data_IF_307661788889
#
_entry.id   IF_307661788889
#
_cell.length_a   1.000
_cell.length_b   1.000
_cell.length_c   1.000
_cell.angle_alpha   90.00
_cell.angle_beta   90.00
_cell.angle_gamma   90.00
#
_symmetry.space_group_name_H-M   'P 1'
#
loop_
_entity.id
_entity.type
_entity.pdbx_description
1 polymer ?
#
# COMPACT_ATOMS: atom_id res chain seq x y z
N UNK A 1 27.05 1.47 -13.91
CA UNK A 1 25.54 1.09 -14.70
C UNK A 1 24.80 1.77 -14.14
N UNK A 2 23.78 2.39 -15.46
CA UNK A 2 21.79 2.67 -14.63
C UNK A 2 21.61 1.60 -13.85
N UNK A 3 20.70 1.86 -12.92
CA UNK A 3 19.89 0.58 -12.42
C UNK A 3 18.89 0.05 -13.66
N UNK A 4 18.40 -0.94 -13.52
CA UNK A 4 17.02 -1.30 -13.86
C UNK A 4 15.59 -0.27 -14.13
N UNK A 5 15.44 0.03 -12.71
CA UNK A 5 14.38 1.17 -12.65
C UNK A 5 14.94 2.50 -13.18
N UNK A 6 16.05 3.01 -13.30
CA UNK A 6 16.03 3.83 -14.09
C UNK A 6 16.17 3.74 -15.52
N UNK A 7 16.58 3.08 -15.90
CA UNK A 7 16.29 2.58 -17.53
C UNK A 7 15.18 2.49 -18.18
N UNK A 8 14.16 2.22 -17.02
CA UNK A 8 12.53 1.71 -17.34
C UNK A 8 11.71 3.27 -17.65
N UNK A 9 11.95 3.98 -16.32
CA UNK A 9 11.91 4.97 -16.14
C UNK A 9 12.20 6.06 -17.62
N UNK A 10 13.54 6.79 -18.34
CA UNK A 10 13.66 6.60 -19.20
C UNK A 10 13.09 6.57 -20.58
N UNK A 11 13.00 5.10 -20.40
CA UNK A 11 12.54 4.72 -21.63
C UNK A 11 10.50 5.11 -21.27
N UNK A 12 9.78 5.53 -20.35
CA UNK A 12 8.90 5.56 -20.48
C UNK A 12 8.87 7.30 -20.88
N UNK A 13 9.41 8.01 -20.18
CA UNK A 13 9.44 9.49 -20.75
C UNK A 13 9.52 9.83 -22.18
N UNK A 14 10.88 9.16 -22.53
CA UNK A 14 10.85 9.11 -23.89
C UNK A 14 9.64 8.66 -25.12
N UNK A 15 8.42 7.49 -24.15
CA UNK A 15 7.49 7.35 -24.61
C UNK A 15 6.69 8.93 -25.30
N UNK A 16 6.98 9.93 -24.54
CA UNK A 16 5.86 10.91 -24.98
C UNK A 16 6.51 11.80 -26.05
N UNK A 17 7.57 12.04 -26.47
CA UNK A 17 8.19 12.63 -27.47
C UNK A 17 7.54 12.83 -28.87
N UNK A 18 6.30 12.95 -28.31
CA UNK A 18 5.78 13.61 -29.69
C UNK A 18 5.94 14.40 -30.27
N UNK A 19 5.82 14.65 -31.65
CA UNK A 19 6.18 15.86 -32.73
C UNK A 19 4.60 16.74 -32.63
N UNK A 20 4.40 17.78 -32.17
CA UNK A 20 3.41 18.20 -32.88
C UNK A 20 3.33 18.72 -34.28
N UNK A 21 2.64 18.65 -35.51
CA UNK A 21 2.86 18.22 -36.93
C UNK A 21 1.20 18.54 -37.32
N UNK A 22 1.34 19.63 -37.86
CA UNK A 22 0.03 20.44 -38.26
C UNK A 22 -0.18 20.24 -39.78
N UNK A 23 -0.94 19.27 -39.96
CA UNK A 23 -1.50 18.53 -41.35
C UNK A 23 -2.87 19.76 -41.53
N UNK A 24 -2.69 19.97 -42.86
CA UNK A 24 -3.68 20.71 -43.58
C UNK A 24 -4.86 19.65 -44.26
N UNK A 25 -5.98 20.35 -45.05
CA UNK A 25 -7.17 19.53 -45.68
C UNK A 25 -6.47 18.81 -46.83
N UNK A 26 -5.41 18.66 -47.45
CA UNK A 26 -4.90 17.97 -48.48
C UNK A 26 -3.25 17.01 -47.93
N UNK A 27 -3.55 16.68 -46.58
CA UNK A 27 -2.21 16.34 -45.19
C UNK A 27 -0.92 16.58 -45.97
N UNK A 28 -0.59 17.52 -46.27
CA UNK A 28 0.40 18.65 -46.34
C UNK A 28 0.99 19.19 -45.19
N UNK A 29 2.45 19.02 -44.24
CA UNK A 29 2.44 19.84 -43.10
C UNK A 29 2.76 21.28 -43.70
N UNK A 30 1.73 22.18 -42.76
CA UNK A 30 1.98 23.31 -42.90
C UNK A 30 2.93 24.23 -41.27
N UNK A 31 3.23 25.47 -41.57
CA UNK A 31 4.04 26.15 -40.42
C UNK A 31 2.89 26.87 -39.47
N UNK A 32 2.97 26.47 -38.30
CA UNK A 32 2.03 26.44 -37.40
C UNK A 32 1.53 27.97 -37.07
N UNK A 33 0.36 28.48 -37.80
CA UNK A 33 -0.22 29.74 -37.77
C UNK A 33 0.30 30.41 -36.43
N UNK A 34 0.84 31.62 -36.78
CA UNK A 34 1.24 32.45 -35.72
C UNK A 34 0.38 32.76 -34.68
N UNK A 35 0.69 31.99 -33.89
CA UNK A 35 -0.58 32.07 -32.17
C UNK A 35 0.03 33.31 -31.63
N UNK A 36 -1.10 34.57 -31.77
CA UNK A 36 -0.57 35.51 -30.94
C UNK A 36 -0.74 34.77 -29.31
N UNK A 37 0.27 34.65 -28.86
CA UNK A 37 0.50 33.98 -27.85
C UNK A 37 -0.24 34.83 -26.55
N UNK A 38 -1.36 33.80 -25.93
CA UNK A 38 -1.62 34.50 -25.15
C UNK A 38 -0.59 34.59 -22.93
N UNK A 39 -0.04 36.03 -23.04
CA UNK A 39 1.02 35.75 -22.22
C UNK A 39 0.55 35.24 -20.84
N UNK A 40 1.23 33.73 -20.89
CA UNK A 40 1.38 32.77 -20.00
C UNK A 40 2.65 32.91 -19.20
N UNK A 41 1.83 34.11 -18.13
CA UNK A 41 2.41 34.36 -16.89
C UNK A 41 3.34 33.97 -15.94
N UNK A 42 4.45 33.75 -16.78
CA UNK A 42 5.88 33.15 -16.64
C UNK A 42 5.81 32.79 -15.04
N UNK A 43 5.22 32.26 -13.90
CA UNK A 43 5.18 32.13 -12.69
C UNK A 43 6.62 31.54 -12.43
N UNK A 44 7.70 32.71 -12.50
CA UNK A 44 9.02 32.32 -11.79
C UNK A 44 8.91 31.46 -10.36
N UNK A 45 9.41 30.54 -10.68
CA UNK A 45 9.80 29.27 -9.14
C UNK A 45 10.45 28.48 -10.16
N UNK A 46 11.32 28.96 -9.73
CA UNK A 46 12.67 28.06 -9.81
C UNK A 46 13.61 27.94 -8.26
N UNK A 47 12.64 26.92 -7.75
CA UNK A 47 13.30 26.21 -6.45
C UNK A 47 13.95 25.00 -6.83
N UNK A 48 15.14 24.95 -7.36
CA UNK A 48 15.19 23.50 -7.09
C UNK A 48 15.60 23.00 -5.56
N UNK A 49 14.65 21.90 -5.34
CA UNK A 49 14.40 21.53 -4.32
C UNK A 49 14.47 19.97 -4.73
N UNK A 50 15.58 18.86 -4.79
CA UNK A 50 15.74 17.31 -4.25
C UNK A 50 15.24 17.83 -3.16
N UNK A 51 14.46 16.63 -2.83
CA UNK A 51 13.19 16.42 -1.68
C UNK A 51 12.13 15.20 -2.15
N UNK A 52 11.93 14.04 -1.67
CA UNK A 52 10.78 13.46 -1.58
C UNK A 52 9.57 13.80 -2.02
N UNK A 53 9.38 13.44 -2.84
CA UNK A 53 7.51 12.90 -3.28
C UNK A 53 6.79 12.81 -2.33
N UNK A 54 6.82 13.93 -1.21
CA UNK A 54 5.41 13.42 0.06
C UNK A 54 3.82 13.22 -1.13
N UNK A 55 4.16 11.90 -0.85
CA UNK A 55 2.24 11.84 -1.47
C UNK A 55 1.60 12.71 -0.90
N UNK A 56 0.79 13.61 -1.74
CA UNK A 56 -0.28 14.17 -1.18
C UNK A 56 -1.40 13.89 -0.35
N UNK A 57 -1.52 14.41 0.29
CA UNK A 57 -1.83 14.36 1.03
C UNK A 57 -3.56 13.94 0.62
N UNK A 58 -4.22 12.73 0.75
CA UNK A 58 -5.73 12.51 1.23
C UNK A 58 -5.81 12.96 2.75
N UNK A 59 -5.98 14.04 2.87
CA UNK A 59 -6.79 14.27 4.71
C UNK A 59 -6.41 12.80 5.12
N UNK A 60 -5.90 12.61 5.89
CA UNK A 60 -5.70 11.76 6.85
C UNK A 60 -7.44 11.78 7.55
N UNK A 61 -8.36 11.48 7.63
CA UNK A 61 -9.24 11.37 8.34
C UNK A 61 -8.94 10.88 9.38
N UNK A 62 -9.25 10.85 10.72
CA UNK A 62 -8.67 11.34 11.77
C UNK A 62 -8.18 10.20 12.24
N UNK A 63 -6.59 10.08 12.23
CA UNK A 63 -5.87 8.88 12.36
C UNK A 63 -6.29 7.72 13.14
N UNK A 64 -7.51 7.21 12.95
CA UNK A 64 -7.72 6.37 14.47
C UNK A 64 -6.76 5.71 15.26
N UNK A 65 -6.61 6.18 16.40
CA UNK A 65 -5.11 6.12 17.41
C UNK A 65 -5.51 4.36 17.48
N UNK A 66 -4.29 3.99 17.02
CA UNK A 66 -4.13 2.72 16.95
C UNK A 66 -4.15 2.32 18.79
N UNK A 67 -4.99 1.32 19.11
CA UNK A 67 -4.71 0.50 20.44
C UNK A 67 -3.65 0.01 19.87
N UNK A 68 -2.83 0.07 21.22
CA UNK A 68 -1.83 -1.17 21.97
C UNK A 68 -2.37 -2.40 21.70
N UNK A 69 -1.05 -3.16 21.05
CA UNK A 69 -1.40 -4.37 21.11
C UNK A 69 -1.56 -5.26 22.35
N UNK A 70 -2.62 -5.82 21.89
CA UNK A 70 -2.87 -6.58 23.21
C UNK A 70 -3.21 -8.05 23.31
N UNK A 71 -2.66 -8.92 24.43
CA UNK A 71 -3.09 -10.36 23.96
C UNK A 71 -4.16 -10.76 23.73
N UNK A 72 -5.41 -10.30 24.28
CA UNK A 72 -6.81 -10.22 24.36
C UNK A 72 -7.32 -10.30 23.09
N UNK A 73 -6.68 -9.17 21.38
CA UNK A 73 -6.93 -8.87 20.17
C UNK A 73 -6.84 -9.72 19.83
N UNK A 74 -5.13 -10.35 19.94
CA UNK A 74 -4.50 -11.49 19.25
C UNK A 74 -5.83 -13.23 19.57
N UNK A 75 -5.92 -13.37 20.29
CA UNK A 75 -6.98 -14.21 21.10
C UNK A 75 -8.27 -13.92 20.22
N UNK A 76 -8.50 -13.09 20.01
CA UNK A 76 -10.69 -12.58 19.15
C UNK A 76 -9.43 -12.93 18.11
N UNK A 77 -8.90 -12.58 17.02
CA UNK A 77 -8.61 -12.51 16.18
C UNK A 77 -7.85 -14.00 15.28
N UNK A 78 -7.19 -14.41 16.57
CA UNK A 78 -6.90 -16.47 15.89
C UNK A 78 -8.20 -17.07 15.90
N UNK A 79 -9.22 -16.71 17.01
CA UNK A 79 -10.74 -17.38 17.13
C UNK A 79 -11.57 -17.47 15.39
N UNK A 80 -10.93 -16.07 14.91
CA UNK A 80 -11.84 -15.89 13.59
C UNK A 80 -11.43 -17.52 12.39
N UNK A 81 -9.89 -17.58 13.03
CA UNK A 81 -9.60 -18.89 12.18
C UNK A 81 -10.06 -19.96 12.26
N UNK A 82 -10.60 -19.92 13.39
CA UNK A 82 -11.13 -21.32 14.21
C UNK A 82 -12.37 -22.31 13.07
N UNK A 83 -12.95 -21.85 12.43
CA UNK A 83 -14.43 -22.18 11.71
C UNK A 83 -13.59 -22.92 10.97
N UNK A 84 -12.46 -21.79 9.53
CA UNK A 84 -11.89 -22.36 8.96
C UNK A 84 -10.97 -23.46 9.10
N UNK A 85 -10.07 -23.66 10.15
CA UNK A 85 -9.24 -24.69 10.28
C UNK A 85 -10.12 -25.55 10.70
N UNK A 86 -11.78 -25.56 11.10
CA UNK A 86 -12.32 -27.05 11.54
C UNK A 86 -12.99 -27.00 10.37
N UNK A 87 -13.62 -26.73 9.16
CA UNK A 87 -13.93 -27.06 8.00
C UNK A 87 -12.66 -28.13 7.30
N UNK A 88 -11.56 -26.50 7.32
CA UNK A 88 -10.71 -28.21 6.46
C UNK A 88 -10.24 -29.25 7.57
N UNK A 89 -9.97 -29.36 8.69
CA UNK A 89 -9.84 -30.90 9.24
C UNK A 89 -11.24 -31.44 8.89
N UNK A 90 -12.11 -30.87 8.92
CA UNK A 90 -13.78 -31.40 8.49
C UNK A 90 -13.41 -32.66 6.94
N UNK A 91 -12.56 -31.97 6.30
CA UNK A 91 -12.66 -31.96 4.75
C UNK A 91 -11.28 -33.13 4.79
N UNK A 92 -10.22 -32.87 5.56
CA UNK A 92 -9.05 -33.84 5.72
C UNK A 92 -9.15 -34.74 6.16
N UNK A 93 -10.12 -34.91 7.59
CA UNK A 93 -9.96 -35.78 8.24
C UNK A 93 -11.49 -36.42 8.61
N UNK A 94 -11.84 -36.65 7.51
CA UNK A 94 -13.28 -37.15 6.96
C UNK A 94 -13.86 -38.53 8.03
N UNK A 95 -12.46 -39.72 8.52
CA UNK A 95 -12.99 -40.93 8.90
C UNK A 95 -12.44 -40.71 10.34
N UNK A 96 -12.37 -39.69 10.96
CA UNK A 96 -11.62 -39.10 12.41
C UNK A 96 -13.21 -38.54 13.14
N UNK A 97 -13.09 -39.02 14.22
CA UNK A 97 -13.89 -38.73 15.42
C UNK A 97 -13.85 -36.79 15.35
N UNK A 98 -15.28 -36.63 15.31
CA UNK A 98 -15.68 -35.23 15.50
C UNK A 98 -14.98 -34.30 16.30
N UNK A 99 -14.92 -35.21 17.38
CA UNK A 99 -13.79 -34.58 18.46
C UNK A 99 -12.74 -34.01 18.20
N UNK A 100 -11.87 -35.29 17.30
CA UNK A 100 -10.55 -35.55 17.14
C UNK A 100 -10.19 -33.87 15.94
N UNK A 101 -11.41 -33.83 15.09
CA UNK A 101 -11.56 -32.79 14.11
C UNK A 101 -11.68 -30.99 14.80
N UNK A 102 -11.98 -30.86 16.08
CA UNK A 102 -12.38 -29.85 16.70
C UNK A 102 -11.17 -29.60 17.45
N UNK A 103 -10.49 -31.17 18.36
CA UNK A 103 -9.48 -30.77 18.84
C UNK A 103 -7.92 -30.51 18.09
N UNK A 104 -7.74 -31.04 16.78
CA UNK A 104 -6.81 -30.57 16.38
C UNK A 104 -7.29 -28.75 15.82
N UNK A 105 -8.23 -28.63 15.41
CA UNK A 105 -8.75 -26.96 14.82
C UNK A 105 -8.05 -26.13 16.20
N UNK A 106 -8.74 -26.44 17.32
CA UNK A 106 -8.30 -25.48 18.26
C UNK A 106 -6.98 -25.59 18.69
N UNK A 107 -6.23 -26.67 18.77
CA UNK A 107 -4.75 -26.93 18.37
C UNK A 107 -3.91 -25.80 17.98
N UNK A 108 -4.39 -26.24 16.34
CA UNK A 108 -3.67 -25.24 15.63
C UNK A 108 -3.93 -23.68 15.13
N UNK A 109 -5.23 -23.89 15.75
CA UNK A 109 -5.78 -22.09 16.08
C UNK A 109 -5.24 -21.19 17.21
N UNK A 110 -4.53 -22.74 18.30
CA UNK A 110 -3.79 -21.66 19.41
C UNK A 110 -2.20 -21.15 18.31
N UNK A 111 -1.86 -22.49 17.79
CA UNK A 111 -0.38 -21.63 17.14
C UNK A 111 -0.39 -20.27 16.65
N UNK A 112 -1.99 -20.07 16.03
CA UNK A 112 -1.85 -18.66 14.98
C UNK A 112 -2.14 -17.34 16.15
N UNK A 113 -2.04 -17.61 17.59
CA UNK A 113 -1.96 -16.95 18.23
C UNK A 113 -0.55 -16.08 18.70
N UNK A 114 0.23 -16.78 18.50
CA UNK A 114 2.09 -15.74 18.60
C UNK A 114 2.29 -15.04 17.11
N UNK A 115 1.68 -16.05 16.34
CA UNK A 115 1.80 -15.43 15.14
C UNK A 115 0.79 -14.04 14.72
N UNK A 116 -0.43 -14.03 15.42
CA UNK A 116 -0.93 -12.60 14.79
C UNK A 116 -0.75 -11.65 15.64
N UNK A 117 -0.06 -12.17 16.84
CA UNK A 117 0.38 -10.93 17.83
C UNK A 117 1.49 -10.08 17.39
N UNK A 118 2.39 -10.66 16.69
CA UNK A 118 4.34 -10.26 16.10
C UNK A 118 3.23 -9.33 14.75
N UNK A 119 2.31 -9.57 14.25
CA UNK A 119 1.28 -8.62 13.32
C UNK A 119 0.64 -7.51 13.89
N UNK A 120 0.27 -7.67 15.08
CA UNK A 120 -0.06 -6.41 15.61
C UNK A 120 0.86 -5.99 16.50
N UNK A 121 2.16 -6.24 16.41
CA UNK A 121 3.12 -5.50 16.93
C UNK A 121 4.00 -4.83 15.85
N UNK A 122 3.72 -5.24 14.34
CA UNK A 122 4.73 -4.86 13.28
C UNK A 122 3.80 -3.57 13.40
N UNK A 123 2.29 -3.71 12.78
CA UNK A 123 1.39 -2.99 12.49
C UNK A 123 1.74 -1.11 13.39
N UNK A 124 1.58 -1.63 14.67
CA UNK A 124 1.64 -0.96 15.83
C UNK A 124 2.93 0.13 15.39
N UNK A 125 3.83 -0.77 15.24
CA UNK A 125 5.16 -0.02 14.73
C UNK A 125 4.76 0.72 13.55
N UNK A 126 4.60 0.38 12.83
CA UNK A 126 4.23 0.92 11.74
C UNK A 126 3.24 2.42 11.64
N UNK A 127 2.51 1.74 12.62
CA UNK A 127 1.65 3.37 12.77
C UNK A 127 2.16 4.18 13.46
N UNK A 128 3.48 4.25 14.65
CA UNK A 128 4.10 5.16 15.05
C UNK A 128 5.10 5.96 14.30
N UNK A 129 5.61 5.08 13.60
CA UNK A 129 6.38 5.44 12.28
C UNK A 129 5.79 6.68 11.37
N UNK A 130 4.62 6.58 11.21
CA UNK A 130 3.34 7.23 10.49
C UNK A 130 2.92 8.27 10.93
N UNK A 131 2.62 7.81 11.83
CA UNK A 131 1.71 8.85 13.00
C UNK A 131 2.58 9.89 14.07
N UNK A 132 4.02 10.00 14.07
CA UNK A 132 4.77 10.65 14.76
C UNK A 132 4.67 10.10 16.77
N UNK A 133 3.54 9.25 16.55
CA UNK A 133 3.63 9.47 18.57
C UNK A 133 4.36 8.82 18.92
N UNK A 134 5.19 9.39 19.69
CA UNK A 134 6.09 8.50 20.63
C UNK A 134 5.51 7.05 21.12
N UNK A 135 6.09 5.78 21.37
CA UNK A 135 5.04 4.17 22.34
C UNK A 135 4.59 4.95 23.60
N UNK A 136 3.69 4.84 24.51
CA UNK A 136 3.41 5.16 25.58
C UNK A 136 4.20 4.38 26.71
N UNK A 137 4.88 5.33 27.22
CA UNK A 137 5.69 4.59 28.44
C UNK A 137 5.40 3.64 29.11
N UNK A 138 5.88 2.60 29.04
CA UNK A 138 5.52 1.30 29.92
C UNK A 138 5.88 1.42 31.37
N UNK A 139 4.57 1.26 32.21
CA UNK A 139 3.87 1.34 33.53
C UNK A 139 4.47 -0.22 33.99
#
# INVERSE_FOLDING_TARGET
MASRKQRRRRAKERRHEYEYVYLDDAGQEIEPPPEDKPERTRWRGKSNANGAKATRGRAAGPVRQARPPSWNRSIRRALLFLPLFFIVFSLVNKHSAIEVRFLSSLAYSALFVPLTYVMDRTAYRTYLRRSGQQPPAKR
#
